data_IF_444510712445
#
_entry.id   IF_444510712445
#
_cell.length_a   1.000
_cell.length_b   1.000
_cell.length_c   1.000
_cell.angle_alpha   90.00
_cell.angle_beta   90.00
_cell.angle_gamma   90.00
#
_symmetry.space_group_name_H-M   'P 1'
#
loop_
_entity.id
_entity.type
_entity.pdbx_description
1 polymer ?
#
# COMPACT_ATOMS: atom_id res chain seq x y z
N UNK A 1 -7.47 -21.89 14.48
CA UNK A 1 -7.26 -21.78 12.74
C UNK A 1 -5.90 -20.50 13.43
N UNK A 2 -5.57 -19.74 13.92
CA UNK A 2 -4.54 -18.90 14.26
C UNK A 2 -2.85 -19.88 14.65
N UNK A 3 -3.33 -20.62 15.24
CA UNK A 3 -1.79 -21.97 15.67
C UNK A 3 -1.80 -22.45 14.26
N UNK A 4 -2.09 -23.10 13.52
CA UNK A 4 -2.04 -23.74 12.31
C UNK A 4 -1.02 -22.50 11.50
N UNK A 5 -1.46 -21.24 11.48
CA UNK A 5 -1.12 -20.11 10.79
C UNK A 5 0.64 -19.97 11.50
N UNK A 6 0.86 -19.99 12.47
CA UNK A 6 2.01 -19.64 13.29
C UNK A 6 2.98 -20.61 13.00
N UNK A 7 2.77 -22.07 13.01
CA UNK A 7 3.39 -23.18 12.65
C UNK A 7 3.77 -22.99 11.35
N UNK A 8 3.20 -22.31 10.36
CA UNK A 8 3.63 -22.68 8.75
C UNK A 8 3.87 -21.47 8.49
N UNK A 9 4.27 -20.18 9.43
CA UNK A 9 5.10 -18.63 9.59
C UNK A 9 6.61 -19.31 10.28
N UNK A 10 6.76 -20.36 10.94
CA UNK A 10 7.90 -20.93 11.61
C UNK A 10 8.87 -21.38 10.73
N UNK A 11 7.78 -22.50 10.00
CA UNK A 11 8.33 -23.38 8.71
C UNK A 11 8.27 -23.60 7.66
N UNK A 12 7.84 -22.59 6.94
CA UNK A 12 7.37 -22.49 5.57
C UNK A 12 7.84 -23.27 4.64
N UNK A 13 6.52 -24.06 3.85
CA UNK A 13 7.06 -24.52 2.34
C UNK A 13 7.87 -23.84 1.75
N UNK A 14 8.50 -24.30 0.85
CA UNK A 14 9.63 -23.64 -0.17
C UNK A 14 8.67 -22.92 -1.05
N UNK A 15 7.31 -23.62 -1.49
CA UNK A 15 6.34 -23.06 -2.27
C UNK A 15 5.09 -22.16 -1.65
N UNK A 16 5.53 -21.49 -0.83
CA UNK A 16 4.63 -20.82 -0.06
C UNK A 16 5.54 -19.54 0.69
N UNK A 17 4.14 -18.11 -0.01
CA UNK A 17 4.47 -17.21 0.38
C UNK A 17 3.70 -16.62 1.17
N UNK A 18 3.97 -15.79 2.24
CA UNK A 18 2.37 -14.86 3.03
C UNK A 18 2.68 -13.51 2.65
N UNK A 19 1.86 -12.76 2.63
CA UNK A 19 1.79 -11.41 2.35
C UNK A 19 0.76 -11.03 3.71
N UNK A 20 0.90 -10.13 4.49
CA UNK A 20 0.20 -9.90 5.31
C UNK A 20 -0.02 -8.74 5.29
N UNK A 21 -1.31 -7.83 5.64
CA UNK A 21 -1.46 -6.17 5.13
C UNK A 21 -2.47 -5.95 6.52
N UNK A 22 -1.81 -5.15 6.94
CA UNK A 22 -2.69 -4.63 8.28
C UNK A 22 -3.05 -2.61 8.56
N UNK A 23 -3.40 -2.33 8.79
CA UNK A 23 -3.58 -0.77 9.19
C UNK A 23 -3.23 -0.51 10.26
N UNK A 24 -3.61 -1.52 11.41
CA UNK A 24 -3.63 -1.65 12.45
C UNK A 24 -1.95 -2.35 13.51
N UNK A 25 -0.75 -2.24 13.19
CA UNK A 25 0.32 -3.08 13.41
C UNK A 25 0.04 -2.94 14.91
N UNK A 26 -0.17 -2.22 16.05
CA UNK A 26 -0.23 -2.70 17.24
C UNK A 26 -0.94 -3.77 17.44
N UNK A 27 -1.75 -4.27 16.93
CA UNK A 27 -2.65 -5.17 17.35
C UNK A 27 -2.06 -6.78 16.76
N UNK A 28 -1.15 -6.25 16.25
CA UNK A 28 -0.52 -7.79 15.32
C UNK A 28 -0.06 -8.22 16.66
N UNK A 29 0.02 -9.69 17.15
CA UNK A 29 0.91 -10.35 17.90
C UNK A 29 2.25 -10.23 17.57
N UNK A 30 3.20 -10.19 18.19
CA UNK A 30 4.80 -9.87 18.32
C UNK A 30 5.22 -11.57 17.94
N UNK A 31 4.29 -12.23 17.72
CA UNK A 31 4.70 -13.47 17.62
C UNK A 31 5.21 -13.71 15.51
N UNK A 32 3.71 -12.99 15.32
CA UNK A 32 3.87 -12.56 13.85
C UNK A 32 5.10 -11.75 13.46
N UNK A 33 5.36 -10.54 13.93
CA UNK A 33 6.29 -9.31 13.84
C UNK A 33 7.49 -9.82 13.79
N UNK A 34 8.16 -11.22 14.59
CA UNK A 34 9.48 -11.95 14.85
C UNK A 34 9.87 -12.50 13.73
N UNK A 35 8.88 -13.29 12.77
CA UNK A 35 8.51 -13.97 11.49
C UNK A 35 8.79 -13.35 10.69
N UNK A 36 8.14 -12.20 10.09
CA UNK A 36 8.17 -11.90 8.82
C UNK A 36 8.73 -10.20 8.65
N UNK A 37 9.24 -10.31 7.46
CA UNK A 37 9.90 -8.94 7.35
C UNK A 37 8.70 -8.07 6.83
N UNK A 38 9.38 -6.74 7.71
CA UNK A 38 8.35 -5.59 7.65
C UNK A 38 7.71 -5.40 6.87
N UNK A 39 7.70 -4.41 5.95
CA UNK A 39 7.34 -3.48 5.23
C UNK A 39 6.11 -2.12 5.58
N UNK A 40 6.83 -0.96 5.42
CA UNK A 40 5.75 -0.09 6.21
C UNK A 40 5.56 1.16 4.83
N UNK A 41 4.32 0.84 4.22
CA UNK A 41 4.08 1.92 3.00
C UNK A 41 4.03 2.90 4.09
N UNK A 42 4.32 4.21 3.19
CA UNK A 42 4.27 5.44 3.81
C UNK A 42 2.96 5.91 2.57
N UNK A 43 2.74 7.17 2.96
CA UNK A 43 1.44 7.93 2.23
C UNK A 43 2.61 9.14 0.91
N UNK A 44 1.84 8.68 0.17
CA UNK A 44 2.42 9.69 -0.94
C UNK A 44 2.44 11.11 -0.64
N UNK A 45 3.13 11.57 -1.47
CA UNK A 45 3.27 12.99 -1.83
C UNK A 45 2.30 13.31 -2.93
N UNK A 46 1.76 14.67 -2.53
CA UNK A 46 0.80 15.51 -3.39
C UNK A 46 1.05 15.26 -4.53
N UNK A 47 2.52 15.62 -4.95
CA UNK A 47 3.51 15.43 -6.17
C UNK A 47 3.35 14.46 -7.07
N UNK A 48 3.32 13.49 -6.55
CA UNK A 48 3.40 11.97 -6.39
C UNK A 48 2.08 11.47 -7.63
N UNK A 49 1.26 11.91 -6.60
CA UNK A 49 -0.25 11.46 -6.99
C UNK A 49 -0.49 12.44 -8.20
N UNK A 50 -0.42 13.94 -8.33
CA UNK A 50 -0.99 14.69 -9.45
C UNK A 50 0.21 14.40 -10.34
N UNK A 51 1.74 14.38 -10.32
CA UNK A 51 2.04 13.41 -11.69
C UNK A 51 1.41 11.73 -12.03
N UNK A 52 1.29 11.20 -11.19
CA UNK A 52 0.32 10.04 -11.58
C UNK A 52 -0.66 9.67 -12.35
N UNK A 53 -1.41 10.78 -11.90
CA UNK A 53 -3.00 11.31 -12.26
C UNK A 53 -2.82 11.77 -13.81
N UNK A 54 -1.86 13.10 -13.73
CA UNK A 54 -1.50 13.72 -15.35
C UNK A 54 -0.94 12.11 -16.06
N UNK A 55 -0.14 11.71 -15.27
CA UNK A 55 0.27 10.34 -16.97
C UNK A 55 -0.84 9.62 -16.90
N UNK A 56 -1.70 9.12 -16.13
CA UNK A 56 -2.96 8.31 -16.24
C UNK A 56 -4.09 8.93 -17.38
N UNK A 57 -4.11 10.53 -17.19
CA UNK A 57 -4.98 10.94 -17.87
C UNK A 57 -4.76 11.23 -19.38
N UNK A 58 -3.22 11.70 -19.65
CA UNK A 58 -2.88 11.25 -20.59
C UNK A 58 -2.99 10.36 -21.65
N UNK A 59 -2.99 8.88 -21.14
CA UNK A 59 -2.87 7.20 -21.95
C UNK A 59 -4.57 7.65 -21.76
N UNK A 60 -5.35 7.23 -20.85
CA UNK A 60 -6.42 7.60 -21.60
C UNK A 60 -7.44 8.49 -22.50
N UNK A 61 -6.75 9.40 -22.88
CA UNK A 61 -7.01 10.93 -23.76
C UNK A 61 -8.23 11.48 -23.09
N UNK A 62 -7.76 11.58 -21.27
CA UNK A 62 -8.58 12.78 -20.84
C UNK A 62 -7.76 14.28 -20.56
N UNK A 63 -8.56 15.10 -21.00
CA UNK A 63 -7.68 16.34 -20.48
C UNK A 63 -7.95 16.88 -19.01
N UNK A 64 -6.49 16.71 -18.59
CA UNK A 64 -6.68 16.94 -17.20
C UNK A 64 -5.15 18.44 -17.08
N UNK A 65 -6.01 19.66 -16.60
CA UNK A 65 -5.31 20.39 -16.14
C UNK A 65 -3.90 20.03 -14.85
N UNK A 66 -2.61 20.96 -15.13
CA UNK A 66 -1.27 20.61 -13.94
C UNK A 66 -2.44 21.06 -12.94
N UNK A 67 -2.92 22.55 -12.46
CA UNK A 67 -3.89 22.95 -11.49
C UNK A 67 -4.36 21.85 -10.70
N UNK A 68 -5.29 21.11 -11.69
CA UNK A 68 -6.15 20.36 -11.15
C UNK A 68 -5.70 18.96 -10.68
N UNK A 69 -4.73 18.55 -11.56
CA UNK A 69 -3.80 17.55 -10.98
C UNK A 69 -3.11 17.51 -9.65
N UNK A 70 -2.76 18.73 -9.61
CA UNK A 70 -2.24 19.00 -8.32
C UNK A 70 -3.48 19.35 -6.74
N UNK A 71 -4.60 19.79 -7.50
CA UNK A 71 -5.16 19.85 -6.30
C UNK A 71 -6.09 18.36 -6.34
N UNK A 72 -6.10 17.37 -6.54
CA UNK A 72 -6.44 15.99 -6.75
C UNK A 72 -5.79 15.55 -6.03
N UNK A 73 -4.01 15.67 -6.33
CA UNK A 73 -3.11 15.13 -5.61
C UNK A 73 -3.31 15.16 -4.39
N UNK A 74 -3.22 16.86 -3.67
CA UNK A 74 -3.51 17.46 -2.60
C UNK A 74 -4.97 16.63 -1.83
N UNK A 75 -6.72 16.91 -1.82
CA UNK A 75 -7.29 16.13 -1.66
C UNK A 75 -7.03 14.63 -1.44
N UNK A 76 -6.19 13.97 -2.06
CA UNK A 76 -6.15 12.43 -1.68
C UNK A 76 -5.51 12.42 -1.01
N UNK A 77 -5.17 13.10 -0.02
CA UNK A 77 -4.07 12.86 1.66
C UNK A 77 -3.27 11.38 1.33
N UNK A 78 -2.35 11.35 -0.25
CA UNK A 78 -1.32 10.69 0.07
C UNK A 78 -1.90 9.16 -0.44
N UNK A 79 -3.48 8.94 -0.52
CA UNK A 79 -4.02 7.84 -0.88
C UNK A 79 -4.57 7.91 -2.28
N UNK A 80 -3.69 6.58 -3.48
CA UNK A 80 -3.56 6.99 -4.80
C UNK A 80 -5.05 6.09 -5.23
N UNK A 81 -5.31 5.29 -4.27
CA UNK A 81 -7.19 5.14 -4.68
C UNK A 81 -8.20 6.14 -4.21
N UNK A 82 -7.65 7.11 -3.68
CA UNK A 82 -8.81 7.77 -3.13
C UNK A 82 -8.33 8.96 -4.04
N UNK A 83 -7.66 9.38 -4.54
CA UNK A 83 -7.11 10.67 -5.54
C UNK A 83 -7.36 10.74 -6.84
#
# INVERSE_FOLDING_TARGET
>A
AFNALLKILEEPPQHLMFILATTELHKVLPTILSRCQRHSFRRLDGDTIAKRLAYVAEQEGISLTADAAQLLGRLADGGMRDG
#
